data_IF_159035249083
#
_entry.id   IF_159035249083
#
_cell.length_a   1.000
_cell.length_b   1.000
_cell.length_c   1.000
_cell.angle_alpha   90.00
_cell.angle_beta   90.00
_cell.angle_gamma   90.00
#
_symmetry.space_group_name_H-M   'P 1'
#
loop_
_entity.id
_entity.type
_entity.pdbx_description
1 polymer ?
#
# COMPACT_ATOMS: atom_id res chain seq x y z
N UNK A 1 4.90 -41.04 12.16
CA UNK A 1 6.47 -40.54 11.83
C UNK A 1 6.40 -39.99 10.13
N UNK A 2 6.61 -38.89 9.65
CA UNK A 2 6.76 -38.71 8.50
C UNK A 2 7.66 -38.72 7.82
N UNK A 3 7.96 -39.45 6.93
CA UNK A 3 9.51 -39.44 5.95
C UNK A 3 10.00 -37.88 5.43
N UNK A 4 10.96 -37.46 5.92
CA UNK A 4 11.51 -36.46 5.44
C UNK A 4 12.05 -36.94 3.91
N UNK A 5 11.40 -36.40 3.39
CA UNK A 5 11.99 -36.68 1.86
C UNK A 5 13.10 -35.51 1.76
N UNK A 6 14.26 -35.74 1.94
CA UNK A 6 15.53 -34.85 1.94
C UNK A 6 15.83 -35.11 0.05
N UNK A 7 15.97 -33.80 -0.85
CA UNK A 7 15.71 -33.36 -2.06
C UNK A 7 16.96 -33.40 -2.05
N UNK A 8 18.21 -34.19 -2.49
CA UNK A 8 19.95 -33.73 -2.64
C UNK A 8 19.68 -33.56 -4.09
N UNK A 9 19.69 -31.73 -4.83
CA UNK A 9 19.75 -31.43 -6.17
C UNK A 9 21.43 -31.53 -5.98
N UNK A 10 21.46 -32.31 -6.97
CA UNK A 10 22.99 -32.26 -7.36
C UNK A 10 23.34 -31.22 -8.92
N UNK A 11 23.77 -30.56 -8.84
CA UNK A 11 23.94 -29.45 -9.62
C UNK A 11 25.00 -29.98 -10.69
N UNK A 12 24.64 -30.02 -11.56
CA UNK A 12 25.49 -30.70 -13.08
C UNK A 12 24.93 -30.73 -14.41
N UNK A 13 23.42 -30.54 -14.01
CA UNK A 13 22.53 -30.62 -15.68
C UNK A 13 23.21 -29.36 -16.60
N UNK A 14 23.86 -29.24 -17.82
CA UNK A 14 23.88 -28.28 -18.97
C UNK A 14 22.77 -28.60 -19.59
N UNK A 15 22.05 -27.72 -19.62
CA UNK A 15 21.03 -27.31 -20.55
C UNK A 15 19.51 -26.91 -19.70
N UNK A 16 19.79 -26.09 -18.69
CA UNK A 16 18.62 -24.81 -18.28
C UNK A 16 17.92 -24.43 -19.03
N UNK A 17 16.77 -24.78 -19.73
CA UNK A 17 15.71 -23.76 -19.62
C UNK A 17 15.85 -22.34 -19.15
N UNK A 18 15.61 -21.34 -19.47
CA UNK A 18 15.32 -20.29 -18.57
C UNK A 18 13.93 -20.37 -17.48
N UNK A 19 14.25 -21.46 -16.33
CA UNK A 19 13.15 -21.43 -15.24
C UNK A 19 13.12 -20.14 -14.78
N UNK A 20 12.53 -19.71 -15.13
CA UNK A 20 11.34 -18.35 -14.27
C UNK A 20 11.07 -19.14 -13.07
N UNK A 21 11.55 -17.97 -11.64
CA UNK A 21 10.48 -18.52 -10.56
C UNK A 21 8.84 -18.49 -10.90
N UNK A 22 8.75 -18.90 -10.27
CA UNK A 22 6.90 -18.93 -10.08
C UNK A 22 6.45 -17.51 -9.99
N UNK A 23 7.40 -16.84 -9.40
CA UNK A 23 6.57 -15.28 -8.82
C UNK A 23 5.40 -15.08 -8.27
N UNK A 24 5.04 -16.23 -7.96
CA UNK A 24 4.45 -15.99 -6.82
C UNK A 24 4.76 -15.53 -5.39
N UNK A 25 4.06 -14.72 -4.62
CA UNK A 25 4.63 -13.98 -3.49
C UNK A 25 3.35 -13.62 -2.81
N UNK A 26 3.75 -13.79 -1.22
CA UNK A 26 2.69 -13.01 -0.08
C UNK A 26 2.63 -11.79 -0.29
N UNK A 27 1.78 -11.20 0.70
CA UNK A 27 1.69 -9.32 0.63
C UNK A 27 0.81 -9.40 1.89
N UNK A 28 1.26 -8.63 3.14
CA UNK A 28 0.75 -8.64 4.07
C UNK A 28 0.56 -7.01 5.17
N UNK A 29 -0.66 -6.66 4.49
CA UNK A 29 -0.51 -5.40 5.03
C UNK A 29 -2.26 -5.00 5.11
N UNK A 30 -1.86 -3.55 5.82
CA UNK A 30 -3.28 -2.86 6.06
C UNK A 30 -4.38 -2.96 4.71
N UNK A 31 -5.29 -3.47 5.17
CA UNK A 31 -6.72 -3.73 3.98
C UNK A 31 -7.83 -3.20 4.76
N UNK A 32 -8.63 -2.43 4.16
CA UNK A 32 -10.03 -2.18 3.79
C UNK A 32 -11.01 -3.18 4.75
N UNK A 33 -10.75 -4.52 3.30
CA UNK A 33 -11.23 -5.43 3.47
C UNK A 33 -10.52 -6.51 4.20
N UNK A 34 -11.52 -7.10 5.47
CA UNK A 34 -10.59 -7.74 6.42
C UNK A 34 -10.97 -9.02 5.82
N UNK A 35 -10.23 -10.29 6.01
CA UNK A 35 -10.28 -11.75 5.64
C UNK A 35 -9.23 -12.05 6.84
N UNK A 36 -9.81 -13.68 7.00
CA UNK A 36 -8.92 -14.84 7.67
C UNK A 36 -8.56 -15.43 6.85
N UNK A 37 -8.85 -15.87 5.74
CA UNK A 37 -8.94 -16.31 5.05
C UNK A 37 -7.61 -15.74 3.63
N UNK A 38 -6.11 -16.21 3.22
CA UNK A 38 -5.65 -15.41 2.51
C UNK A 38 -6.74 -14.92 0.93
N UNK A 39 -6.14 -14.13 0.90
CA UNK A 39 -7.46 -13.69 -1.07
C UNK A 39 -6.06 -13.97 -1.89
N UNK A 40 -6.21 -14.48 -3.10
CA UNK A 40 -5.83 -14.64 -4.22
C UNK A 40 -5.66 -13.63 -5.16
N UNK A 41 -5.22 -12.92 -5.77
CA UNK A 41 -5.00 -12.13 -6.99
C UNK A 41 -3.77 -12.55 -7.80
N UNK A 42 -4.82 -12.57 -9.05
CA UNK A 42 -3.62 -12.70 -10.55
C UNK A 42 -3.50 -11.74 -11.27
N UNK A 43 -2.65 -11.59 -12.25
CA UNK A 43 -2.34 -9.77 -12.84
C UNK A 43 -3.46 -10.14 -14.05
N UNK A 44 -4.08 -11.31 -14.76
CA UNK A 44 -5.14 -11.57 -15.32
C UNK A 44 -6.24 -9.92 -14.76
N UNK A 45 -6.49 -10.15 -13.43
CA UNK A 45 -7.48 -9.24 -12.37
C UNK A 45 -7.46 -7.86 -13.09
N UNK A 46 -8.93 -7.31 -13.56
CA UNK A 46 -8.64 -5.73 -13.79
C UNK A 46 -8.49 -5.35 -12.50
N UNK A 47 -8.43 -3.77 -12.05
CA UNK A 47 -7.96 -2.89 -11.69
C UNK A 47 -9.71 -2.83 -10.63
N UNK A 48 -10.39 -2.93 -10.93
CA UNK A 48 -11.69 -2.93 -10.10
C UNK A 48 -12.22 -3.85 -9.39
N UNK A 49 -11.48 -5.23 -9.50
CA UNK A 49 -11.84 -6.56 -9.32
C UNK A 49 -10.70 -6.67 -7.99
N UNK A 50 -9.14 -6.19 -8.40
CA UNK A 50 -8.52 -5.67 -6.81
C UNK A 50 -9.11 -4.91 -5.75
N UNK A 51 -9.74 -3.88 -6.29
CA UNK A 51 -9.69 -2.36 -5.45
C UNK A 51 -10.89 -3.05 -4.76
N UNK A 52 -12.39 -3.63 -5.66
CA UNK A 52 -13.57 -4.61 -4.59
C UNK A 52 -13.18 -6.12 -3.52
N UNK A 53 -11.84 -6.37 -3.91
CA UNK A 53 -11.67 -8.02 -3.38
C UNK A 53 -10.96 -6.83 -1.87
N UNK A 54 -9.77 -5.78 -1.88
CA UNK A 54 -8.96 -5.67 -0.58
C UNK A 54 -9.58 -4.89 -0.31
N UNK A 55 -11.08 -3.41 -0.66
CA UNK A 55 -10.80 -2.17 -0.38
C UNK A 55 -9.75 -1.12 -1.55
N UNK A 56 -9.79 0.06 -0.92
CA UNK A 56 -8.78 1.31 -1.29
C UNK A 56 -7.84 1.06 0.22
N UNK A 57 -6.64 0.42 0.10
CA UNK A 57 -6.03 0.52 1.38
C UNK A 57 -4.07 0.43 0.88
N UNK A 58 -3.42 0.15 1.42
CA UNK A 58 -1.91 0.01 1.18
C UNK A 58 -1.61 -1.29 0.76
N UNK A 59 -2.55 -2.26 1.34
CA UNK A 59 -2.13 -3.64 0.94
C UNK A 59 -2.98 -3.39 -0.58
N UNK A 60 -3.62 -2.96 -1.30
CA UNK A 60 -4.44 -2.78 -2.65
C UNK A 60 -3.42 -2.08 -3.64
N UNK A 61 -2.77 -0.95 -2.70
CA UNK A 61 -1.63 -0.12 -4.15
C UNK A 61 -0.54 -1.30 -4.17
N UNK A 62 -0.26 -1.85 -3.18
CA UNK A 62 1.38 -2.84 -3.08
C UNK A 62 1.01 -3.94 -4.10
N UNK A 63 -0.34 -4.22 -4.46
CA UNK A 63 -0.78 -5.79 -5.38
C UNK A 63 -0.57 -5.02 -6.77
N UNK A 64 -1.02 -3.77 -6.49
CA UNK A 64 -1.74 -3.26 -7.82
C UNK A 64 0.00 -2.96 -8.75
N UNK A 65 0.64 -2.27 -8.03
CA UNK A 65 2.47 -1.94 -8.47
C UNK A 65 3.32 -2.77 -8.79
N UNK A 66 3.11 -4.27 -7.54
CA UNK A 66 3.51 -5.68 -8.03
C UNK A 66 2.90 -5.98 -9.46
N UNK A 67 1.90 -6.36 -9.35
CA UNK A 67 1.41 -6.96 -10.82
C UNK A 67 1.68 -6.21 -12.33
N UNK A 68 1.99 -5.21 -12.33
CA UNK A 68 2.39 -3.84 -13.09
C UNK A 68 3.64 -3.73 -13.56
N UNK A 69 4.62 -4.28 -12.24
CA UNK A 69 6.11 -4.77 -12.56
C UNK A 69 6.21 -6.20 -12.86
N UNK A 70 5.61 -7.28 -12.93
CA UNK A 70 5.46 -8.08 -13.57
C UNK A 70 5.35 -9.53 -12.71
N UNK A 71 4.33 -9.50 -11.30
CA UNK A 71 4.06 -10.37 -10.88
C UNK A 71 2.56 -11.01 -11.08
N UNK A 72 2.73 -12.48 -11.45
CA UNK A 72 1.90 -12.96 -11.83
C UNK A 72 0.56 -13.00 -10.72
N UNK A 73 1.14 -13.12 -9.72
CA UNK A 73 0.12 -14.15 -8.89
C UNK A 73 0.69 -13.58 -7.08
N UNK A 74 -0.24 -13.20 -6.66
CA UNK A 74 0.07 -12.46 -5.43
C UNK A 74 -0.96 -13.03 -4.49
N UNK A 75 -0.60 -13.73 -3.43
CA UNK A 75 -1.76 -14.32 -1.79
C UNK A 75 -1.37 -13.22 -1.47
N UNK A 76 -2.69 -12.50 -0.66
CA UNK A 76 -2.83 -11.29 0.35
C UNK A 76 -2.95 -11.79 1.78
N UNK A 77 -2.51 -11.53 2.40
CA UNK A 77 -3.12 -11.68 4.20
C UNK A 77 -3.52 -9.92 4.60
N UNK A 78 -4.76 -10.12 4.28
CA UNK A 78 -5.52 -8.40 4.69
C UNK A 78 -4.62 -8.76 6.39
N UNK A 79 -4.45 -7.62 6.99
CA UNK A 79 -4.29 -7.30 8.39
C UNK A 79 -5.00 -6.42 8.99
N UNK A 80 -5.30 -5.96 9.88
CA UNK A 80 -5.87 -4.88 10.75
C UNK A 80 -4.98 -4.00 11.33
N UNK A 81 -5.21 -3.03 10.88
CA UNK A 81 -4.17 -1.61 10.95
C UNK A 81 -4.21 -1.35 12.95
N UNK A 82 -3.16 -1.41 13.46
CA UNK A 82 -2.84 -1.21 15.20
C UNK A 82 -2.85 0.41 14.79
N UNK A 83 -2.59 1.53 13.97
CA UNK A 83 -2.74 2.68 14.18
C UNK A 83 -3.72 3.12 12.71
N UNK A 84 -4.48 4.20 13.19
CA UNK A 84 -5.95 4.76 12.23
C UNK A 84 -5.19 5.89 11.62
N UNK A 85 -5.62 6.14 10.70
CA UNK A 85 -5.18 6.90 9.35
C UNK A 85 -5.55 8.10 9.85
N UNK A 86 -4.64 9.09 9.45
CA UNK A 86 -5.19 10.84 9.85
C UNK A 86 -5.67 11.63 8.82
N UNK A 87 -6.46 12.91 9.44
CA UNK A 87 -6.80 13.78 8.27
C UNK A 87 -5.98 14.97 8.50
N UNK A 88 -5.32 15.93 7.29
CA UNK A 88 -4.94 16.69 7.43
C UNK A 88 -6.08 17.75 7.79
N UNK A 89 -5.27 19.75 8.16
CA UNK A 89 -6.23 20.38 8.10
C UNK A 89 -6.92 20.36 6.81
N UNK A 90 -7.98 21.06 6.35
CA UNK A 90 -8.70 21.52 5.63
C UNK A 90 -8.18 22.79 4.93
N UNK A 91 -7.94 22.86 3.82
CA UNK A 91 -7.17 24.26 3.28
C UNK A 91 -8.37 24.55 2.41
N UNK A 92 -9.17 25.60 2.82
CA UNK A 92 -10.29 26.24 2.20
C UNK A 92 -10.02 27.22 1.26
N UNK A 93 -10.60 26.83 -0.52
CA UNK A 93 -10.44 28.24 -1.09
C UNK A 93 -11.49 28.82 -1.24
N UNK A 94 -12.20 29.63 -0.66
CA UNK A 94 -13.48 30.17 -0.32
C UNK A 94 -13.84 31.52 -0.20
N UNK A 95 -15.38 32.24 -0.51
CA UNK A 95 -15.41 33.10 -0.41
C UNK A 95 -15.81 33.13 1.28
N UNK A 96 -15.72 34.65 1.95
CA UNK A 96 -16.22 34.93 3.32
C UNK A 96 -17.49 34.45 3.63
N UNK A 97 -18.58 34.48 2.75
CA UNK A 97 -19.67 33.86 2.86
C UNK A 97 -20.09 32.91 2.41
N UNK A 98 -19.14 32.14 2.66
CA UNK A 98 -19.38 30.11 2.41
C UNK A 98 -19.74 29.74 3.39
N UNK A 99 -20.61 28.79 3.13
CA UNK A 99 -20.50 27.58 3.97
C UNK A 99 -19.42 26.87 4.42
N UNK A 100 -19.36 26.07 5.08
CA UNK A 100 -17.75 25.39 5.74
C UNK A 100 -17.76 23.42 5.66
N UNK A 101 -16.70 23.11 5.32
CA UNK A 101 -17.04 21.79 5.33
C UNK A 101 -16.10 21.20 6.45
N UNK A 102 -16.11 20.08 7.02
CA UNK A 102 -15.31 19.11 8.25
C UNK A 102 -15.06 18.03 7.58
N UNK A 103 -14.26 16.96 8.05
CA UNK A 103 -14.06 15.92 7.77
C UNK A 103 -13.98 14.86 9.12
N UNK A 104 -14.55 13.86 9.21
CA UNK A 104 -14.44 12.90 10.18
C UNK A 104 -14.26 11.89 9.45
N UNK A 105 -13.91 10.86 10.31
CA UNK A 105 -13.79 9.18 10.65
C UNK A 105 -11.99 8.64 9.96
N UNK A 106 -12.19 7.79 9.77
CA UNK A 106 -10.79 7.01 9.71
C UNK A 106 -10.18 6.47 8.38
N UNK A 107 -9.51 6.87 7.71
CA UNK A 107 -8.81 6.80 6.10
C UNK A 107 -8.69 5.32 6.33
N UNK A 108 -8.86 5.03 5.50
CA UNK A 108 -8.34 3.67 5.11
C UNK A 108 -7.20 3.55 3.87
N UNK A 109 -6.81 4.64 3.65
CA UNK A 109 -5.63 4.83 2.56
C UNK A 109 -5.47 6.68 2.53
N UNK A 110 -3.94 6.90 2.40
CA UNK A 110 -3.27 7.78 2.19
C UNK A 110 -4.31 8.29 0.44
N UNK A 111 -5.03 9.85 0.96
CA UNK A 111 -5.56 10.48 -0.45
C UNK A 111 -5.63 11.72 -0.35
N UNK A 112 -5.50 12.36 -1.48
CA UNK A 112 -5.49 13.42 -1.95
C UNK A 112 -7.31 14.42 -1.82
N UNK A 113 -7.73 14.93 -1.43
CA UNK A 113 -9.08 15.36 -1.59
C UNK A 113 -9.47 16.51 -2.05
N UNK A 114 -10.09 16.82 -2.80
CA UNK A 114 -10.63 17.79 -3.45
C UNK A 114 -12.27 17.97 -3.06
N UNK A 115 -12.53 18.62 -2.67
CA UNK A 115 -14.58 19.11 -2.91
C UNK A 115 -14.46 20.28 -3.59
N UNK A 116 -15.38 20.43 -4.87
CA UNK A 116 -15.46 21.33 -5.41
C UNK A 116 -17.29 21.27 -5.74
N UNK A 117 -17.32 22.94 -4.96
CA UNK A 117 -19.05 23.46 -5.30
C UNK A 117 -19.37 23.99 -6.81
N UNK A 118 -20.05 23.02 -7.14
CA UNK A 118 -20.73 23.16 -8.51
C UNK A 118 -22.09 23.85 -8.60
N UNK A 119 -22.91 23.69 -7.43
CA UNK A 119 -24.08 24.16 -7.61
C UNK A 119 -23.72 25.55 -6.45
N UNK A 120 -24.77 26.72 -6.66
CA UNK A 120 -24.42 27.40 -5.30
C UNK A 120 -26.23 27.13 -4.56
N UNK A 121 -26.05 27.72 -3.49
CA UNK A 121 -27.20 26.82 -2.35
C UNK A 121 -27.08 26.59 -0.73
N UNK A 122 -27.65 26.24 -0.14
CA UNK A 122 -27.74 25.72 1.02
C UNK A 122 -27.91 23.70 0.93
N UNK A 123 -28.23 23.42 2.56
CA UNK A 123 -28.14 22.05 2.51
C UNK A 123 -29.25 21.66 1.67
N UNK A 124 -29.37 20.42 0.97
CA UNK A 124 -30.53 20.16 0.19
C UNK A 124 -30.60 20.53 -1.50
N UNK A 125 -29.92 22.01 -1.61
CA UNK A 125 -29.98 22.58 -2.75
C UNK A 125 -28.31 23.02 -3.69
N UNK A 126 -27.43 22.86 -2.84
CA UNK A 126 -26.27 23.14 -3.28
C UNK A 126 -25.82 22.05 -3.87
N UNK A 127 -24.88 21.49 -4.51
CA UNK A 127 -24.24 20.60 -5.83
C UNK A 127 -22.90 20.84 -5.16
N UNK A 128 -22.15 19.77 -5.31
CA UNK A 128 -20.90 19.38 -5.34
C UNK A 128 -20.32 17.95 -5.97
N UNK A 129 -19.15 18.11 -6.37
CA UNK A 129 -18.45 16.79 -7.00
C UNK A 129 -16.90 17.03 -5.91
N UNK A 130 -16.62 15.34 -5.91
CA UNK A 130 -15.57 15.66 -5.21
C UNK A 130 -14.52 14.48 -6.06
N UNK A 131 -13.21 14.51 -5.52
CA UNK A 131 -12.22 14.11 -6.37
C UNK A 131 -11.47 13.37 -4.75
N UNK A 132 -11.07 11.59 -4.77
CA UNK A 132 -9.78 11.37 -4.12
C UNK A 132 -8.53 11.30 -4.06
N UNK A 133 -8.37 11.94 -5.14
CA UNK A 133 -6.67 11.49 -6.10
C UNK A 133 -6.02 13.24 -6.42
N UNK A 134 -6.47 13.93 -5.80
CA UNK A 134 -5.47 15.35 -6.24
C UNK A 134 -6.68 16.16 -7.76
N UNK A 135 -7.73 15.95 -7.51
CA UNK A 135 -8.46 16.37 -8.46
C UNK A 135 -8.04 15.84 -10.38
N UNK A 136 -7.60 14.41 -10.32
CA UNK A 136 -7.70 13.59 -11.74
C UNK A 136 -9.04 13.52 -11.75
N UNK A 137 -9.51 12.93 -11.58
CA UNK A 137 -10.92 12.27 -11.64
C UNK A 137 -11.64 13.04 -10.49
N UNK A 138 -13.03 13.34 -11.11
CA UNK A 138 -14.50 13.80 -10.17
C UNK A 138 -15.17 12.85 -10.47
N UNK A 139 -15.75 12.43 -9.25
CA UNK A 139 -17.39 11.85 -8.91
C UNK A 139 -18.17 12.53 -10.19
N UNK A 140 -19.21 12.22 -10.18
CA UNK A 140 -20.80 12.50 -10.98
C UNK A 140 -20.98 13.96 -9.77
N UNK A 141 -21.76 14.90 -10.60
CA UNK A 141 -22.41 15.90 -9.36
C UNK A 141 -23.73 15.54 -8.98
N UNK A 142 -23.60 15.86 -7.28
CA UNK A 142 -23.73 15.28 -6.24
C UNK A 142 -24.78 16.55 -5.50
N UNK A 143 -26.00 16.51 -5.21
CA UNK A 143 -26.57 17.38 -3.84
C UNK A 143 -26.28 16.97 -2.49
N UNK A 144 -26.08 18.33 -2.12
CA UNK A 144 -25.54 18.69 -0.63
C UNK A 144 -26.67 17.58 0.08
N UNK A 145 -26.52 16.60 1.04
CA UNK A 145 -27.40 16.54 1.38
C UNK A 145 -28.13 17.23 2.95
N UNK A 146 -29.33 16.90 3.18
CA UNK A 146 -30.05 17.88 4.08
C UNK A 146 -29.24 17.96 5.82
N UNK A 147 -29.28 16.06 5.51
CA UNK A 147 -28.71 16.27 6.71
C UNK A 147 -27.06 17.10 6.64
N UNK A 148 -26.75 16.94 5.58
CA UNK A 148 -25.65 18.14 5.71
C UNK A 148 -24.16 16.90 5.71
N UNK A 149 -24.07 15.75 5.98
CA UNK A 149 -23.00 14.83 5.86
C UNK A 149 -23.57 13.76 5.06
N UNK A 150 -22.03 13.70 4.37
CA UNK A 150 -21.96 12.84 3.10
C UNK A 150 -20.51 11.75 3.35
N UNK A 151 -20.72 10.30 3.54
CA UNK A 151 -19.59 9.14 3.22
C UNK A 151 -18.78 9.25 1.99
N UNK A 152 -18.12 9.63 2.13
CA UNK A 152 -16.98 9.14 0.85
C UNK A 152 -16.59 7.82 0.68
N UNK A 153 -17.52 7.00 -0.61
CA UNK A 153 -17.33 5.64 -0.49
C UNK A 153 -15.78 5.24 -0.60
N UNK A 154 -15.76 3.84 -0.11
CA UNK A 154 -14.97 3.48 0.41
C UNK A 154 -13.50 4.05 1.05
N UNK A 155 -13.42 5.62 1.29
CA UNK A 155 -12.15 5.95 1.88
C UNK A 155 -12.38 6.21 3.36
N UNK A 156 -13.56 5.24 4.10
CA UNK A 156 -13.84 5.68 5.59
C UNK A 156 -13.94 7.04 6.18
N UNK A 157 -14.04 7.98 5.43
CA UNK A 157 -14.39 9.54 5.66
C UNK A 157 -15.63 9.80 5.38
N UNK A 158 -15.96 10.75 6.29
CA UNK A 158 -17.36 11.55 6.45
C UNK A 158 -17.41 12.70 6.07
N UNK A 159 -18.08 13.82 4.99
CA UNK A 159 -17.96 15.37 5.01
C UNK A 159 -18.75 15.57 6.27
N UNK A 160 -18.97 16.85 6.28
CA UNK A 160 -19.77 17.66 7.27
C UNK A 160 -20.18 18.63 6.34
N UNK A 161 -21.15 19.24 6.02
CA UNK A 161 -21.33 20.63 5.59
C UNK A 161 -22.02 21.20 6.14
N UNK A 162 -21.93 22.59 6.29
CA UNK A 162 -22.48 23.36 7.43
C UNK A 162 -22.88 24.79 7.02
N UNK A 163 -23.88 25.80 7.10
CA UNK A 163 -24.30 26.95 6.37
C UNK A 163 -24.70 27.32 7.97
N UNK A 164 -23.71 28.81 8.00
CA UNK A 164 -24.45 29.58 9.46
C UNK A 164 -25.00 30.79 9.04
N UNK A 165 -26.42 30.84 9.33
CA UNK A 165 -26.88 31.96 8.95
C UNK A 165 -27.57 32.41 7.64
N UNK A 166 -26.90 33.37 6.84
CA UNK A 166 -27.42 33.66 5.42
C UNK A 166 -26.17 33.47 4.69
N UNK A 167 -25.59 32.39 5.22
CA UNK A 167 -23.91 32.04 4.42
C UNK A 167 -24.80 31.06 3.36
N UNK A 168 -24.09 30.91 2.38
CA UNK A 168 -24.71 29.40 1.37
C UNK A 168 -23.42 29.09 0.54
N UNK A 169 -23.32 28.24 0.18
CA UNK A 169 -22.27 27.64 -0.65
C UNK A 169 -22.12 28.07 -2.09
N UNK A 170 -20.99 28.39 -2.57
CA UNK A 170 -21.08 29.22 -3.59
C UNK A 170 -19.93 28.41 -4.86
N UNK A 171 -20.67 28.17 -6.32
CA UNK A 171 -20.09 27.66 -7.15
C UNK A 171 -18.64 28.00 -7.13
N UNK A 172 -17.51 26.97 -7.66
CA UNK A 172 -15.88 27.34 -7.53
C UNK A 172 -15.59 27.69 -5.97
N UNK A 173 -15.96 27.24 -4.79
CA UNK A 173 -15.45 26.69 -3.63
C UNK A 173 -14.87 25.52 -3.55
N UNK A 174 -13.63 25.89 -3.33
CA UNK A 174 -12.82 24.13 -3.47
C UNK A 174 -12.54 24.35 -1.44
N UNK A 175 -12.47 22.71 -1.26
CA UNK A 175 -11.88 22.55 -0.13
C UNK A 175 -10.89 21.56 -0.38
N UNK A 176 -9.99 21.42 0.14
CA UNK A 176 -8.73 20.55 -0.25
C UNK A 176 -7.89 19.92 1.25
N UNK A 177 -7.82 18.75 1.48
CA UNK A 177 -6.71 17.71 2.36
C UNK A 177 -6.33 16.76 1.85
N UNK A 178 -5.09 16.23 2.77
CA UNK A 178 -4.62 14.69 2.37
C UNK A 178 -4.59 14.29 3.95
N UNK A 179 -5.08 12.53 3.59
CA UNK A 179 -5.02 11.46 4.77
C UNK A 179 -3.70 10.77 4.52
N UNK A 180 -3.13 10.42 5.85
CA UNK A 180 -2.72 9.61 6.15
C UNK A 180 -3.18 8.19 5.86
N UNK A 181 -2.11 7.25 5.34
CA UNK A 181 -2.72 5.63 5.48
C UNK A 181 -2.60 5.19 6.73
N UNK A 182 -3.31 4.07 7.00
CA UNK A 182 -3.23 3.33 8.65
C UNK A 182 -1.78 2.45 8.43
N UNK A 183 -1.43 1.99 9.67
CA UNK A 183 -0.37 1.66 9.59
C UNK A 183 -0.19 0.35 10.34
N UNK A 184 0.51 -0.54 10.26
CA UNK A 184 0.57 -1.78 10.81
C UNK A 184 1.22 -1.60 12.35
N UNK A 185 1.50 -2.13 13.40
CA UNK A 185 1.71 -2.11 14.68
C UNK A 185 3.13 -3.04 14.20
N UNK A 186 4.14 -3.41 15.01
CA UNK A 186 4.76 -4.88 15.05
C UNK A 186 4.31 -6.07 15.31
N UNK A 187 3.22 -6.19 15.94
CA UNK A 187 2.48 -7.20 16.69
C UNK A 187 1.24 -7.65 15.50
N UNK A 188 0.74 -6.43 14.90
CA UNK A 188 -0.18 -6.66 13.51
C UNK A 188 0.72 -7.70 12.73
N UNK A 189 2.22 -6.92 12.10
CA UNK A 189 2.67 -7.74 11.09
C UNK A 189 3.19 -8.88 11.69
N UNK A 190 3.67 -9.16 13.19
CA UNK A 190 3.76 -10.93 13.33
C UNK A 190 2.94 -11.79 13.35
N UNK A 191 1.90 -11.36 13.78
CA UNK A 191 0.53 -12.03 13.63
C UNK A 191 0.01 -12.16 12.06
N UNK A 192 0.72 -11.61 11.17
CA UNK A 192 0.14 -11.81 10.09
C UNK A 192 1.56 -12.41 9.03
N UNK A 193 2.70 -12.73 9.88
CA UNK A 193 3.34 -13.61 9.81
C UNK A 193 2.89 -14.96 9.45
N UNK A 194 2.65 -15.13 10.85
CA UNK A 194 2.22 -16.22 11.66
C UNK A 194 0.51 -16.68 10.52
N UNK A 195 0.50 -15.93 10.20
CA UNK A 195 -0.71 -16.82 9.08
C UNK A 195 -0.21 -17.49 8.09
N UNK A 196 1.11 -17.15 7.87
CA UNK A 196 1.86 -17.60 6.04
C UNK A 196 1.88 -19.05 6.34
N UNK A 197 2.23 -19.64 7.83
CA UNK A 197 2.33 -21.43 8.10
C UNK A 197 1.08 -22.10 7.44
N UNK A 198 0.10 -20.84 7.61
CA UNK A 198 -1.32 -22.16 6.87
C UNK A 198 -1.70 -21.74 5.16
N UNK A 199 -0.96 -21.10 4.48
CA UNK A 199 -0.52 -20.82 3.44
C UNK A 199 -0.77 -22.35 2.73
N UNK A 200 -1.38 -22.77 1.54
CA UNK A 200 -1.11 -24.08 1.16
C UNK A 200 -0.08 -24.23 0.00
N UNK A 201 -0.97 -22.73 -0.68
CA UNK A 201 0.43 -22.29 -2.28
C UNK A 201 2.23 -22.30 -2.53
N UNK A 202 2.56 -22.97 -3.07
CA UNK A 202 3.89 -22.71 -2.88
C UNK A 202 4.62 -20.81 -3.20
N UNK A 203 4.93 -20.25 -2.63
CA UNK A 203 5.16 -18.80 -2.95
C UNK A 203 6.47 -18.58 -2.43
N UNK A 204 8.06 -17.62 -3.16
CA UNK A 204 8.74 -17.46 -2.92
C UNK A 204 9.43 -16.75 -2.04
N UNK A 205 8.34 -15.38 -1.89
CA UNK A 205 8.96 -14.33 -1.07
C UNK A 205 7.54 -13.57 -0.27
N UNK A 206 7.86 -12.99 1.10
CA UNK A 206 6.66 -12.52 1.63
C UNK A 206 7.20 -11.05 1.34
N UNK A 207 6.26 -10.05 1.09
CA UNK A 207 6.81 -8.51 1.00
C UNK A 207 5.48 -8.34 2.38
N UNK A 208 6.35 -7.69 3.40
CA UNK A 208 5.46 -6.97 4.84
C UNK A 208 5.30 -4.83 3.99
N UNK A 209 4.02 -4.75 3.54
CA UNK A 209 3.50 -3.56 2.70
C UNK A 209 3.56 -2.46 4.48
N UNK A 210 4.25 -1.28 4.58
CA UNK A 210 4.28 -0.45 5.26
C UNK A 210 5.72 -0.36 6.14
N UNK A 211 6.20 0.66 6.02
CA UNK A 211 7.43 1.14 7.13
C UNK A 211 7.57 0.49 8.68
N UNK A 212 8.55 -0.18 8.61
CA UNK A 212 9.29 -0.80 9.54
C UNK A 212 10.58 -0.87 10.05
N UNK A 213 11.00 -1.15 11.43
CA UNK A 213 12.09 -0.94 11.98
C UNK A 213 13.09 -1.74 12.03
N UNK A 214 14.47 -1.64 12.92
CA UNK A 214 15.06 -2.63 13.54
C UNK A 214 14.66 -3.85 14.36
N UNK A 215 13.88 -3.23 15.04
CA UNK A 215 13.25 -3.95 16.03
C UNK A 215 12.05 -5.16 15.17
N UNK A 216 11.58 -4.50 14.65
CA UNK A 216 10.92 -5.17 13.79
C UNK A 216 11.44 -6.53 12.77
N UNK A 217 12.49 -5.93 12.58
CA UNK A 217 13.36 -6.91 11.07
C UNK A 217 14.16 -7.80 12.01
N UNK A 218 14.58 -7.57 13.17
CA UNK A 218 14.99 -9.00 13.95
C UNK A 218 14.15 -9.80 14.32
N UNK A 219 12.80 -9.43 14.91
CA UNK A 219 11.63 -10.15 15.19
C UNK A 219 11.44 -11.09 13.76
N UNK A 220 11.43 -10.59 12.72
CA UNK A 220 10.78 -11.03 11.21
C UNK A 220 11.80 -11.94 11.21
N UNK A 221 13.06 -11.91 11.66
CA UNK A 221 14.01 -12.75 11.17
C UNK A 221 14.48 -14.36 12.21
N UNK A 222 13.92 -14.06 13.05
CA UNK A 222 13.31 -15.11 13.93
C UNK A 222 11.95 -16.03 13.36
N UNK A 223 10.93 -15.10 13.38
CA UNK A 223 9.97 -16.31 12.13
C UNK A 223 10.27 -16.58 10.86
N UNK A 224 10.74 -16.17 10.23
CA UNK A 224 11.40 -16.54 8.84
C UNK A 224 12.27 -17.74 9.43
N UNK A 225 13.04 -18.09 10.35
CA UNK A 225 13.36 -19.30 10.68
C UNK A 225 13.02 -20.12 11.28
N UNK A 226 11.71 -19.66 11.78
CA UNK A 226 10.69 -20.68 12.51
C UNK A 226 10.27 -21.40 10.92
N UNK A 227 10.04 -20.41 10.11
CA UNK A 227 8.86 -20.81 9.12
C UNK A 227 9.29 -21.67 7.97
N UNK A 228 11.01 -21.61 7.69
CA UNK A 228 12.40 -22.51 7.22
C UNK A 228 12.00 -23.68 8.48
N UNK A 229 12.69 -24.04 9.44
CA UNK A 229 12.95 -25.00 10.24
C UNK A 229 11.74 -25.84 10.13
N UNK A 230 10.83 -25.49 11.17
CA UNK A 230 9.50 -26.05 11.68
C UNK A 230 8.22 -26.59 10.58
N UNK A 231 8.31 -25.25 9.95
CA UNK A 231 6.99 -25.14 8.24
C UNK A 231 7.36 -26.06 6.96
N UNK A 232 8.60 -25.88 7.17
CA UNK A 232 9.86 -26.03 5.39
C UNK A 232 9.29 -25.00 4.87
N UNK A 233 9.18 -23.42 4.74
CA UNK A 233 8.93 -22.60 3.78
C UNK A 233 10.17 -21.89 3.17
N UNK A 234 10.97 -21.72 2.89
CA UNK A 234 12.32 -21.17 2.80
C UNK A 234 11.76 -20.12 1.93
N UNK A 235 11.44 -18.90 2.52
CA UNK A 235 10.96 -17.72 2.48
C UNK A 235 12.19 -16.61 2.54
N UNK A 236 12.14 -16.03 1.33
CA UNK A 236 12.93 -14.44 1.60
C UNK A 236 11.82 -13.19 1.88
N UNK A 237 12.22 -12.46 2.95
CA UNK A 237 11.10 -11.26 3.06
C UNK A 237 11.71 -10.04 2.73
N UNK A 238 10.64 -9.48 2.14
CA UNK A 238 11.17 -7.53 1.42
C UNK A 238 10.30 -6.99 2.63
N UNK A 239 10.99 -6.31 2.78
CA UNK A 239 10.71 -5.24 3.87
C UNK A 239 10.93 -3.74 3.70
N UNK A 240 9.53 -2.94 4.20
CA UNK A 240 10.15 -1.38 3.66
C UNK A 240 10.75 -1.03 4.72
N UNK A 241 11.94 -0.33 4.37
CA UNK A 241 12.56 0.59 5.50
C UNK A 241 11.59 1.57 6.39
N UNK A 242 11.88 2.59 7.26
CA UNK A 242 11.65 3.36 7.76
C UNK A 242 12.10 4.41 7.03
N UNK A 243 10.76 5.86 7.20
CA UNK A 243 11.34 7.15 6.46
C UNK A 243 12.53 7.71 7.25
N UNK A 244 12.98 8.81 6.20
CA UNK A 244 14.08 10.03 7.34
C UNK A 244 12.81 11.06 8.36
N UNK A 245 13.27 11.01 9.06
CA UNK A 245 12.87 11.74 10.24
C UNK A 245 13.11 13.63 9.85
N UNK A 246 12.20 14.15 10.34
CA UNK A 246 11.89 15.42 10.00
C UNK A 246 13.07 16.27 9.89
N UNK A 247 13.51 16.88 9.17
CA UNK A 247 14.63 17.71 9.04
C UNK A 247 16.31 16.88 8.71
N UNK A 248 16.18 15.65 8.58
CA UNK A 248 17.06 14.18 9.20
C UNK A 248 18.02 14.13 7.50
N UNK A 249 19.32 14.91 7.59
CA UNK A 249 19.95 14.70 6.10
C UNK A 249 19.38 13.15 6.10
N UNK A 250 20.25 13.34 4.14
CA UNK A 250 20.13 12.10 3.54
C UNK A 250 21.16 11.34 4.00
N UNK A 251 22.50 11.76 4.35
CA UNK A 251 23.51 11.39 4.99
C UNK A 251 23.72 10.67 6.30
N UNK A 252 22.45 11.49 7.29
CA UNK A 252 22.53 10.80 9.11
C UNK A 252 21.14 9.27 8.72
N UNK A 253 20.43 9.91 7.80
CA UNK A 253 19.16 8.49 7.67
C UNK A 253 20.21 7.03 7.19
N UNK A 254 20.97 7.97 5.85
CA UNK A 254 21.54 6.19 5.42
C UNK A 254 22.54 5.40 6.58
N UNK A 255 23.49 6.41 7.47
CA UNK A 255 23.90 5.97 8.24
C UNK A 255 23.15 5.36 9.67
N UNK A 256 21.92 5.99 9.88
CA UNK A 256 20.67 5.21 11.01
C UNK A 256 20.14 3.77 10.06
N UNK A 257 20.05 4.06 9.24
CA UNK A 257 19.86 2.65 8.18
C UNK A 257 20.65 1.64 8.44
N UNK A 258 22.25 1.84 8.01
CA UNK A 258 22.85 1.10 8.03
C UNK A 258 23.27 0.14 9.39
N UNK A 259 23.27 0.90 10.33
CA UNK A 259 23.45 0.91 11.76
C UNK A 259 21.76 -0.26 11.82
N UNK A 260 20.53 0.26 11.50
CA UNK A 260 20.03 -0.55 12.05
C UNK A 260 19.98 -2.20 10.96
N UNK A 261 20.69 -1.61 10.01
CA UNK A 261 20.55 -3.59 9.04
C UNK A 261 21.76 -4.03 9.59
N UNK A 262 22.79 -3.42 9.88
CA UNK A 262 24.11 -4.46 11.03
C UNK A 262 23.62 -5.03 12.15
N UNK A 263 22.03 -5.08 12.73
CA UNK A 263 21.56 -5.76 13.89
C UNK A 263 20.82 -7.38 13.48
N UNK A 264 20.58 -6.92 11.91
CA UNK A 264 19.88 -8.23 11.75
C UNK A 264 20.82 -8.91 10.50
N UNK A 265 21.41 -10.19 10.66
CA UNK A 265 22.26 -10.89 9.98
C UNK A 265 21.45 -12.15 9.67
N UNK A 266 20.70 -11.93 8.45
CA UNK A 266 20.05 -12.67 7.92
C UNK A 266 19.93 -12.40 6.14
N UNK A 267 20.31 -13.06 5.68
CA UNK A 267 20.04 -12.72 4.01
C UNK A 267 19.10 -12.75 3.32
N UNK A 268 18.30 -13.87 3.74
CA UNK A 268 16.38 -14.25 4.04
C UNK A 268 15.42 -13.21 3.93
N UNK A 269 16.28 -11.48 4.63
CA UNK A 269 15.77 -10.59 5.16
C UNK A 269 16.03 -9.50 3.99
N UNK A 270 15.71 -9.39 2.58
CA UNK A 270 15.88 -7.83 2.12
C UNK A 270 15.15 -6.35 2.72
N UNK A 271 15.57 -5.30 3.03
CA UNK A 271 14.78 -3.81 3.39
C UNK A 271 15.05 -2.97 2.21
N UNK A 272 14.03 -2.75 1.82
CA UNK A 272 14.07 -1.73 0.59
C UNK A 272 13.68 -0.07 1.03
N UNK A 273 15.00 0.82 1.40
CA UNK A 273 14.54 2.29 1.79
C UNK A 273 14.73 2.76 0.78
N UNK A 274 14.37 2.59 -0.69
CA UNK A 274 14.01 3.24 -1.51
C UNK A 274 12.96 4.07 -2.06
N UNK A 275 12.37 5.35 -2.02
CA UNK A 275 10.74 5.55 -2.70
C UNK A 275 10.89 6.59 -3.94
N UNK A 276 9.96 6.36 -4.44
CA UNK A 276 9.99 7.36 -6.09
C UNK A 276 8.50 7.65 -5.92
N UNK A 277 8.77 8.57 -6.86
CA UNK A 277 7.09 9.33 -7.67
C UNK A 277 7.11 8.27 -8.75
N UNK A 278 6.01 7.36 -8.46
CA UNK A 278 5.63 5.96 -9.12
C UNK A 278 4.08 6.26 -9.85
N UNK A 279 3.93 5.83 -11.41
CA UNK A 279 2.47 6.35 -11.40
C UNK A 279 1.79 5.02 -11.18
N UNK A 280 0.90 4.45 -10.72
CA UNK A 280 0.35 3.48 -10.57
C UNK A 280 -0.44 2.79 -11.42
N UNK A 281 -1.43 1.55 -11.61
CA UNK A 281 -2.07 0.88 -12.52
C UNK A 281 -3.56 2.02 -12.65
N UNK A 282 -3.70 2.77 -11.89
CA UNK A 282 -4.82 3.41 -11.92
C UNK A 282 -4.24 4.57 -12.66
N UNK A 283 -3.04 5.07 -13.16
CA UNK A 283 -2.79 6.39 -13.64
C UNK A 283 -2.43 7.92 -12.73
N UNK A 284 -2.31 7.04 -11.56
CA UNK A 284 -2.07 8.41 -10.62
C UNK A 284 -0.65 8.27 -9.54
N UNK A 285 0.19 9.07 -9.64
CA UNK A 285 1.33 9.45 -9.37
C UNK A 285 1.63 9.38 -8.05
N UNK A 286 2.10 8.75 -7.23
CA UNK A 286 2.58 8.24 -6.02
C UNK A 286 4.05 8.61 -5.07
N UNK A 287 4.19 9.58 -4.41
CA UNK A 287 5.05 8.68 -3.15
C UNK A 287 5.31 7.36 -2.46
N UNK A 288 6.04 6.31 -3.24
CA UNK A 288 5.55 4.56 -3.16
C UNK A 288 7.34 4.91 -2.42
N UNK A 289 7.17 3.50 -1.41
CA UNK A 289 8.19 2.73 -1.39
C UNK A 289 8.40 1.66 -2.56
N UNK A 290 9.47 1.43 -3.03
CA UNK A 290 10.01 0.31 -4.08
C UNK A 290 9.94 -0.84 -4.53
N UNK A 291 9.78 -1.50 -2.57
CA UNK A 291 9.74 -2.91 -2.23
C UNK A 291 8.75 -3.45 -2.99
N UNK A 292 7.10 -3.15 -3.23
CA UNK A 292 6.31 -3.60 -3.93
C UNK A 292 6.39 -3.92 -5.72
N UNK A 293 7.27 -2.65 -6.13
CA UNK A 293 8.31 -2.95 -7.48
C UNK A 293 8.93 -4.05 -7.80
N UNK A 294 10.03 -4.28 -6.68
CA UNK A 294 11.09 -5.28 -6.70
C UNK A 294 10.36 -6.34 -6.32
N UNK A 295 9.40 -6.44 -5.84
CA UNK A 295 8.76 -7.61 -5.32
C UNK A 295 8.18 -8.29 -7.31
N UNK A 296 7.43 -7.05 -7.94
CA UNK A 296 6.97 -7.60 -9.01
C UNK A 296 8.39 -7.82 -9.99
N UNK A 297 9.34 -7.10 -9.74
CA UNK A 297 10.55 -7.62 -10.42
C UNK A 297 11.15 -8.76 -10.39
N UNK A 298 11.23 -9.13 -9.52
CA UNK A 298 11.32 -10.80 -8.70
C UNK A 298 10.53 -11.68 -9.82
N UNK A 299 8.89 -11.34 -9.71
CA UNK A 299 8.30 -12.23 -10.33
C UNK A 299 8.36 -12.67 -11.97
N UNK A 300 9.16 -11.36 -12.67
CA UNK A 300 9.54 -11.58 -14.12
C UNK A 300 10.94 -11.96 -14.48
N UNK A 301 11.89 -11.94 -13.26
CA UNK A 301 13.11 -12.45 -13.63
C UNK A 301 13.55 -13.52 -12.87
N UNK A 302 14.22 -13.93 -14.32
CA UNK A 302 14.64 -15.33 -14.06
C UNK A 302 15.57 -15.31 -13.15
N UNK A 303 15.90 -16.62 -12.15
CA UNK A 303 16.61 -16.46 -11.04
C UNK A 303 18.00 -16.50 -11.13
N UNK A 304 18.48 -16.90 -12.38
CA UNK A 304 19.97 -16.65 -12.56
C UNK A 304 20.32 -15.23 -13.40
N UNK A 305 19.71 -14.43 -13.42
CA UNK A 305 19.71 -12.96 -13.30
C UNK A 305 19.51 -12.09 -12.28
N UNK A 306 19.95 -10.70 -12.33
CA UNK A 306 20.01 -9.86 -11.31
C UNK A 306 18.50 -8.86 -11.61
N UNK A 307 17.69 -8.81 -10.71
CA UNK A 307 17.04 -8.04 -10.88
C UNK A 307 17.32 -6.42 -11.06
N UNK A 308 18.28 -5.45 -10.66
CA UNK A 308 19.36 -4.75 -11.43
C UNK A 308 19.36 -4.44 -13.03
N UNK A 309 18.89 -5.80 -13.75
CA UNK A 309 19.46 -5.68 -15.35
C UNK A 309 17.94 -5.22 -15.59
N UNK A 310 16.60 -5.67 -14.96
CA UNK A 310 15.72 -5.56 -15.23
C UNK A 310 15.16 -4.51 -15.25
N UNK A 311 14.35 -3.47 -16.57
CA UNK A 311 14.26 -2.37 -16.45
C UNK A 311 12.73 -1.98 -15.34
N UNK A 312 12.27 -0.56 -14.66
CA UNK A 312 11.32 -0.53 -14.18
C UNK A 312 9.82 0.15 -15.12
N UNK A 313 8.91 -0.51 -15.28
CA UNK A 313 8.09 0.14 -16.27
C UNK A 313 7.09 1.23 -16.18
N UNK A 314 6.94 1.72 -15.19
CA UNK A 314 6.31 2.53 -14.69
C UNK A 314 7.11 4.20 -13.45
N UNK A 315 8.20 4.18 -13.70
CA UNK A 315 8.75 5.62 -13.06
C UNK A 315 9.14 6.62 -14.53
N UNK A 316 8.28 7.78 -13.72
CA UNK A 316 7.77 8.91 -14.73
C UNK A 316 10.14 9.64 -14.57
N UNK A 317 10.74 9.77 -15.60
CA UNK A 317 11.79 9.97 -15.94
C UNK A 317 12.35 11.74 -15.35
N UNK A 318 11.20 12.40 -15.22
CA UNK A 318 10.87 13.44 -14.91
C UNK A 318 11.19 14.13 -13.40
N UNK A 319 11.35 12.74 -12.28
CA UNK A 319 11.17 12.52 -11.00
C UNK A 319 12.18 11.91 -10.12
N UNK A 320 13.30 11.85 -10.90
CA UNK A 320 14.31 11.37 -10.38
C UNK A 320 14.90 11.83 -9.54
#
# INVERSE_FOLDING_TARGET
MLNDVVHKISDGLMGFGNSNGTGVHIKIGASAVQSLEPITITSSKKLDYIKNKLGLSPLTDAVMDSIENGASKIICIPVVPGRDGTVSVIEPSVTEESGSVSVTGKPNNAFEIVVVITGQGVLNTAAFKYSINGGYTYSEELTVPLGGTYELPDTGITLSFTVDGEKTFKVGDTYKWSTTAPQLTNENILNGIDRVKNVKAEAELVHVVGCSNADTWAAISTLQSTLQTQYHKPLMFVLEAFEPDTGESMADYVKRLINARKQVKNFEIQVVPSRAMYIGMDGITRNVNLASVVCGMYGRTAVNQSIGQTAIMAISEDKL
#
